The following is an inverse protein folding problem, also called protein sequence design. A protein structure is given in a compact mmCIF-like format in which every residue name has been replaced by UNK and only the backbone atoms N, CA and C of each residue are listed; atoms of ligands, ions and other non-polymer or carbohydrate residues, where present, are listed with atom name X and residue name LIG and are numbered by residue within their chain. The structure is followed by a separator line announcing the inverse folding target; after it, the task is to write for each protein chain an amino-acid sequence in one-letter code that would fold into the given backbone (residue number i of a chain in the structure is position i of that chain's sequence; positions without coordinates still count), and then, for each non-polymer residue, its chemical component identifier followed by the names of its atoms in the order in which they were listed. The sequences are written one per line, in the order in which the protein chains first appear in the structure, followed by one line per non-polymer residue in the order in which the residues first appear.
data_IF_963709930457
#
_entry.id   IF_963709930457
#
_cell.length_a   1.000
_cell.length_b   1.000
_cell.length_c   1.000
_cell.angle_alpha   90.00
_cell.angle_beta   90.00
_cell.angle_gamma   90.00
#
_symmetry.space_group_name_H-M   'P 1'
#
loop_
_entity.id
_entity.type
_entity.pdbx_description
1 polymer ?
#
# COMPACT_ATOMS: atom_id res chain seq x y z
N UNK A 1 1.36 13.72 5.30
CA UNK A 1 2.56 12.43 5.18
C UNK A 1 2.01 11.67 4.37
N UNK A 2 2.95 10.87 3.28
CA UNK A 2 2.83 9.88 2.25
C UNK A 2 2.41 8.64 3.38
N UNK A 3 1.76 7.96 2.87
CA UNK A 3 1.19 6.49 3.48
C UNK A 3 0.87 5.72 2.58
N UNK A 4 1.11 3.84 2.69
CA UNK A 4 0.68 3.10 1.36
C UNK A 4 -0.63 2.36 1.92
N UNK A 5 -1.59 2.25 1.29
CA UNK A 5 -2.68 1.63 1.76
C UNK A 5 -2.90 -0.07 1.41
N UNK A 6 -2.80 -1.19 1.59
CA UNK A 6 -2.23 -2.37 1.06
C UNK A 6 -3.86 -3.18 1.03
N UNK A 7 -4.01 -3.36 0.20
CA UNK A 7 -5.19 -4.65 -0.56
C UNK A 7 -4.83 -5.97 -0.82
N UNK A 8 -5.72 -6.89 -0.08
CA UNK A 8 -5.79 -8.14 -0.87
C UNK A 8 -7.13 -8.87 -1.66
N UNK A 9 -6.66 -9.56 -2.56
CA UNK A 9 -7.83 -9.51 -3.19
C UNK A 9 -7.80 -11.57 -3.33
N UNK A 10 -8.94 -11.50 -2.86
CA UNK A 10 -8.74 -13.25 -2.52
C UNK A 10 -9.55 -14.02 -4.14
N UNK A 11 -9.74 -14.98 -3.91
CA UNK A 11 -10.61 -16.02 -5.02
C UNK A 11 -11.37 -16.10 -5.36
N UNK A 12 -12.24 -14.80 -4.24
CA UNK A 12 -14.22 -14.65 -4.44
C UNK A 12 -13.55 -13.53 -5.63
N UNK A 13 -12.26 -13.04 -5.85
CA UNK A 13 -12.89 -11.51 -5.99
C UNK A 13 -12.79 -10.13 -5.43
N UNK A 14 -13.00 -10.54 -4.14
CA UNK A 14 -13.33 -9.66 -3.03
C UNK A 14 -11.74 -8.75 -2.36
N UNK A 15 -12.13 -7.89 -2.15
CA UNK A 15 -10.95 -6.57 -1.43
C UNK A 15 -11.09 -6.56 -0.21
N UNK A 16 -9.92 -6.61 0.50
CA UNK A 16 -10.10 -7.02 1.98
C UNK A 16 -8.62 -5.81 2.27
N UNK A 17 -8.89 -4.96 3.13
CA UNK A 17 -8.03 -3.84 3.58
C UNK A 17 -7.12 -4.61 4.69
N UNK A 18 -5.59 -4.44 4.35
CA UNK A 18 -4.48 -5.24 5.41
C UNK A 18 -4.11 -4.36 6.54
N UNK A 19 -4.21 -3.18 5.67
CA UNK A 19 -3.35 -1.96 6.57
C UNK A 19 -2.94 -1.15 5.91
N UNK A 20 -2.62 -0.19 6.66
CA UNK A 20 -1.57 1.23 6.18
C UNK A 20 -0.23 1.31 6.77
N UNK A 21 0.73 1.63 5.80
CA UNK A 21 1.68 1.93 5.91
C UNK A 21 2.22 3.32 5.96
N UNK A 22 2.99 4.20 6.88
CA UNK A 22 3.55 5.18 6.77
C UNK A 22 4.61 5.38 5.63
N UNK A 23 5.09 6.03 4.74
CA UNK A 23 6.26 6.23 4.60
C UNK A 23 7.46 6.98 4.99
N UNK A 24 8.62 6.37 5.52
CA UNK A 24 8.98 6.78 6.26
C UNK A 24 10.69 6.60 5.68
N UNK A 25 10.49 6.58 4.29
CA UNK A 25 12.36 6.81 3.87
C UNK A 25 12.07 8.21 3.70
N UNK A 26 13.87 8.72 3.59
CA UNK A 26 13.68 9.92 2.88
C UNK A 26 14.31 10.49 1.11
N UNK A 27 14.68 9.46 1.23
CA UNK A 27 15.79 9.10 -0.36
C UNK A 27 14.09 8.75 -1.49
N UNK A 28 13.31 9.53 -2.15
CA UNK A 28 12.65 9.51 -3.02
C UNK A 28 13.08 8.23 -3.89
N UNK A 29 14.65 8.20 -4.50
CA UNK A 29 15.01 7.36 -5.26
C UNK A 29 15.23 6.04 -4.66
N UNK A 30 14.70 5.85 -3.56
CA UNK A 30 14.64 4.07 -3.14
C UNK A 30 12.77 3.70 -2.88
N UNK A 31 12.34 4.67 -3.13
CA UNK A 31 10.54 4.32 -2.99
C UNK A 31 10.54 3.92 -4.95
N UNK A 32 10.82 2.73 -4.33
CA UNK A 32 9.70 1.61 -5.81
C UNK A 32 8.93 1.10 -5.41
N UNK A 33 7.59 0.24 -6.09
CA UNK A 33 6.89 -0.77 -6.08
C UNK A 33 7.50 -1.78 -5.49
N UNK A 34 8.47 -1.89 -5.90
CA UNK A 34 9.45 -3.38 -5.77
C UNK A 34 9.48 -3.10 -4.03
N UNK A 35 10.68 -2.33 -3.93
CA UNK A 35 10.46 -1.73 -2.11
C UNK A 35 9.78 -1.83 -1.52
N UNK A 36 8.31 -1.44 -2.18
CA UNK A 36 7.10 -0.97 -1.01
C UNK A 36 6.39 -2.77 -1.10
N UNK A 37 6.43 -3.19 -2.01
CA UNK A 37 5.97 -4.69 -1.53
C UNK A 37 6.89 -5.63 -1.37
N UNK A 38 8.08 -5.45 -1.48
CA UNK A 38 9.27 -6.40 -0.24
C UNK A 38 9.39 -5.76 0.99
N UNK A 39 8.55 -4.48 1.45
CA UNK A 39 8.67 -4.07 2.68
C UNK A 39 7.11 -4.93 3.42
N UNK A 40 6.36 -4.72 2.43
CA UNK A 40 5.10 -5.29 3.25
C UNK A 40 5.17 -6.29 3.31
N UNK A 41 6.15 -7.12 2.43
CA UNK A 41 6.19 -8.64 2.94
C UNK A 41 6.69 -9.27 4.21
N UNK A 42 7.50 -8.42 4.61
CA UNK A 42 8.01 -8.59 6.01
C UNK A 42 6.95 -8.19 7.32
N UNK A 43 6.19 -7.54 6.76
CA UNK A 43 5.41 -7.58 8.10
C UNK A 43 3.85 -8.86 8.13
N UNK A 44 3.87 -9.18 6.53
CA UNK A 44 2.80 -10.28 6.47
C UNK A 44 3.12 -11.86 6.25
N UNK A 45 4.26 -11.52 6.34
CA UNK A 45 5.05 -12.93 6.23
C UNK A 45 4.99 -13.54 4.92
N UNK A 46 5.06 -15.27 5.22
CA UNK A 46 5.11 -15.94 3.77
C UNK A 46 3.51 -16.65 3.41
N UNK A 47 2.72 -16.40 4.80
CA UNK A 47 1.49 -16.77 4.23
C UNK A 47 0.76 -16.28 3.21
N UNK A 48 1.13 -15.24 2.90
CA UNK A 48 0.13 -14.21 1.99
C UNK A 48 0.79 -14.07 0.23
N UNK A 49 0.05 -14.56 -0.95
CA UNK A 49 0.21 -14.21 -2.36
C UNK A 49 0.52 -13.27 -2.96
N UNK A 50 1.68 -13.02 -2.61
CA UNK A 50 2.11 -11.24 -2.99
C UNK A 50 1.49 -10.81 -4.04
N UNK A 51 1.62 -11.79 -5.15
CA UNK A 51 0.97 -11.36 -6.43
C UNK A 51 -0.88 -10.67 -5.81
N UNK A 52 -1.21 -11.05 -4.91
CA UNK A 52 -2.45 -10.97 -5.00
C UNK A 52 -2.69 -9.50 -3.50
N UNK A 53 -1.89 -9.14 -3.79
CA UNK A 53 -1.47 -7.61 -2.78
C UNK A 53 -1.07 -6.13 -3.43
N UNK A 54 -2.18 -5.14 -3.59
CA UNK A 54 -1.96 -3.86 -3.81
C UNK A 54 -1.92 -2.69 -2.80
N UNK A 55 -1.21 -2.12 -3.70
CA UNK A 55 -1.34 -0.63 -2.87
C UNK A 55 -1.57 0.36 -3.67
N UNK A 56 -2.23 1.48 -2.42
CA UNK A 56 -2.55 2.78 -3.44
C UNK A 56 -1.43 3.85 -2.52
N UNK A 57 -1.38 4.99 -3.17
CA UNK A 57 -0.91 5.69 -2.20
C UNK A 57 -1.58 6.74 -1.83
N UNK A 58 -1.40 7.00 0.03
CA UNK A 58 -2.57 8.17 0.12
C UNK A 58 -1.72 9.19 1.12
N UNK A 59 -2.07 10.31 1.52
CA UNK A 59 -2.26 11.46 2.65
C UNK A 59 -2.66 11.10 3.80
N UNK A 60 -2.06 10.78 4.94
CA UNK A 60 -2.37 10.65 5.97
C UNK A 60 -2.16 11.62 6.74
N UNK A 61 -2.81 12.48 7.97
CA UNK A 61 -2.50 13.05 9.00
C UNK A 61 -1.58 12.31 9.86
N UNK A 62 -0.66 13.28 10.28
CA UNK A 62 0.63 12.68 10.60
C UNK A 62 0.06 12.36 12.40
N UNK A 63 -0.62 13.17 12.81
CA UNK A 63 -0.93 13.37 14.26
C UNK A 63 -2.08 12.13 14.24
N UNK A 64 -3.07 12.25 13.64
CA UNK A 64 -4.44 11.11 13.87
C UNK A 64 -4.22 9.81 13.00
N UNK A 65 -3.25 10.02 12.10
CA UNK A 65 -3.02 8.89 11.45
C UNK A 65 -4.55 8.77 10.34
N UNK A 66 -5.28 9.42 10.21
CA UNK A 66 -6.04 9.38 9.24
C UNK A 66 -6.11 10.07 7.59
N UNK A 67 -6.66 9.35 6.90
CA UNK A 67 -6.32 9.40 5.47
C UNK A 67 -6.83 10.61 4.89
N UNK A 68 -5.88 11.64 4.72
CA UNK A 68 -6.56 13.22 4.06
C UNK A 68 -7.54 12.93 2.65
N UNK A 69 -6.44 12.09 2.21
CA UNK A 69 -6.16 11.94 0.51
C UNK A 69 -5.59 10.74 -0.12
N UNK A 70 -6.56 10.33 -0.90
CA UNK A 70 -5.88 9.36 -1.43
C UNK A 70 -5.88 9.51 -3.27
N UNK A 71 -4.67 9.02 -3.68
CA UNK A 71 -4.59 9.04 -4.86
C UNK A 71 -5.59 8.24 -5.38
N UNK A 72 -6.04 8.77 -6.85
CA UNK A 72 -6.78 8.02 -7.58
C UNK A 72 -5.96 6.50 -7.99
N UNK A 73 -6.43 5.55 -8.31
CA UNK A 73 -6.24 4.25 -8.58
C UNK A 73 -5.91 4.71 -10.28
N UNK A 74 -4.55 4.65 -10.97
CA UNK A 74 -4.11 4.91 -12.06
C UNK A 74 -5.49 4.61 -13.21
N UNK A 75 -5.92 5.20 -13.80
CA UNK A 75 -7.00 5.05 -14.32
C UNK A 75 -6.74 3.57 -15.42
N UNK A 76 -6.73 3.38 -15.65
CA UNK A 76 -6.20 2.63 -16.09
C UNK A 76 -6.37 2.66 -17.65
N UNK A 77 -6.51 3.11 -17.40
CA UNK A 77 -6.95 3.16 -18.25
C UNK A 77 -7.14 3.75 -18.86
N UNK A 78 -7.52 3.18 -19.06
CA UNK A 78 -7.69 3.75 -19.37
C UNK A 78 -8.27 3.16 -19.59
#
# INVERSE_FOLDING_TARGET
MVAYEFYYRDYANQTQLLGILPERRRDKKRITRESIMRWVKKFLGNDWDIGKINFIEVTINKVTGEVIESKPKEPLNP
#
